data_IF_281161371698
#
_entry.id   IF_281161371698
#
_cell.length_a   1.000
_cell.length_b   1.000
_cell.length_c   1.000
_cell.angle_alpha   90.00
_cell.angle_beta   90.00
_cell.angle_gamma   90.00
#
_symmetry.space_group_name_H-M   'P 1'
#
loop_
_entity.id
_entity.type
_entity.pdbx_description
1 polymer ?
#
# COMPACT_ATOMS: atom_id res chain seq x y z
N UNK A 1 2.90 -6.08 19.45
CA UNK A 1 4.11 -5.28 19.40
C UNK A 1 4.85 -6.28 20.35
N UNK A 2 6.24 -6.04 20.18
CA UNK A 2 6.91 -6.76 21.06
C UNK A 2 7.95 -5.72 21.47
N UNK A 3 8.42 -5.64 22.48
CA UNK A 3 9.67 -5.08 23.24
C UNK A 3 10.25 -6.26 23.67
N UNK A 4 9.44 -6.87 24.55
CA UNK A 4 10.68 -7.78 25.18
C UNK A 4 9.09 -9.00 25.44
N UNK A 5 10.32 -10.06 25.74
CA UNK A 5 9.37 -11.38 26.16
C UNK A 5 8.46 -11.08 27.48
N UNK A 6 8.44 -10.14 28.11
CA UNK A 6 7.74 -9.22 29.16
C UNK A 6 7.52 -8.70 29.15
N UNK A 7 7.33 -7.35 27.93
CA UNK A 7 6.76 -6.18 27.54
C UNK A 7 5.89 -6.69 25.90
N UNK A 8 4.44 -7.47 25.74
CA UNK A 8 3.48 -7.81 24.84
C UNK A 8 2.90 -6.13 24.75
N UNK A 9 2.32 -5.68 23.47
CA UNK A 9 0.88 -5.57 23.67
C UNK A 9 0.35 -5.58 22.50
N UNK A 10 -1.07 -5.87 22.48
CA UNK A 10 -1.70 -5.97 21.17
C UNK A 10 -3.02 -5.10 21.10
N UNK A 11 -2.92 -4.05 19.93
CA UNK A 11 -4.00 -3.27 19.44
C UNK A 11 -4.77 -4.01 18.58
N UNK A 12 -6.51 -4.02 18.79
CA UNK A 12 -7.43 -4.40 17.98
C UNK A 12 -8.30 -3.26 17.89
N UNK A 13 -8.70 -3.50 16.26
CA UNK A 13 -9.95 -2.50 15.90
C UNK A 13 -10.17 -2.39 14.42
N UNK A 14 -10.65 -1.31 14.09
CA UNK A 14 -10.51 -1.20 12.89
C UNK A 14 -9.38 -0.49 11.74
N UNK A 15 -8.97 -0.31 10.69
CA UNK A 15 -7.89 0.34 10.60
C UNK A 15 -7.50 2.12 10.72
N UNK A 16 -8.93 2.50 10.97
CA UNK A 16 -8.59 3.60 11.60
C UNK A 16 -8.38 4.25 13.21
N UNK A 17 -9.22 3.13 13.62
CA UNK A 17 -8.89 3.45 15.35
C UNK A 17 -7.16 2.78 15.56
N UNK A 18 -7.14 1.90 14.71
CA UNK A 18 -5.78 1.18 15.23
C UNK A 18 -4.41 2.20 14.67
N UNK A 19 -4.84 3.36 13.32
CA UNK A 19 -3.86 4.56 13.08
C UNK A 19 -4.26 5.31 14.12
N UNK A 20 -5.22 5.92 14.41
CA UNK A 20 -5.43 6.98 15.60
C UNK A 20 -4.72 6.81 16.86
N UNK A 21 -4.87 5.56 17.31
CA UNK A 21 -3.86 5.08 18.60
C UNK A 21 -2.62 5.25 18.45
N UNK A 22 -2.12 4.42 17.07
CA UNK A 22 -0.60 4.62 17.50
C UNK A 22 -0.03 6.11 16.63
N UNK A 23 -0.96 6.83 16.22
CA UNK A 23 -0.20 8.53 15.97
C UNK A 23 0.12 8.85 17.01
N UNK A 24 -0.57 8.53 18.23
CA UNK A 24 -0.18 9.11 19.40
C UNK A 24 0.86 8.69 20.88
N UNK A 25 1.20 7.59 20.34
CA UNK A 25 2.59 7.05 20.77
C UNK A 25 4.09 6.83 19.94
N UNK A 26 4.88 7.13 20.80
CA UNK A 26 5.97 6.70 20.07
C UNK A 26 6.35 4.71 20.07
N UNK A 27 6.73 4.52 18.73
CA UNK A 27 6.30 3.10 18.11
C UNK A 27 7.77 2.25 18.36
N UNK A 28 7.92 1.94 19.29
CA UNK A 28 9.51 0.70 19.94
C UNK A 28 8.92 -0.83 19.29
N UNK A 29 10.13 -1.74 18.82
CA UNK A 29 9.98 -2.92 18.87
C UNK A 29 9.70 -3.70 17.96
N UNK A 30 9.43 -4.76 17.59
CA UNK A 30 8.80 -5.29 16.61
C UNK A 30 7.60 -5.77 16.75
N UNK A 31 6.92 -5.39 15.50
CA UNK A 31 5.35 -5.36 15.34
C UNK A 31 4.34 -6.35 14.55
N UNK A 32 3.72 -7.29 14.36
CA UNK A 32 3.11 -8.13 13.89
C UNK A 32 1.75 -7.62 13.34
N UNK A 33 1.85 -7.57 12.15
CA UNK A 33 0.02 -6.98 11.74
C UNK A 33 -0.24 -7.82 11.13
N UNK A 34 -2.25 -8.32 11.90
CA UNK A 34 -2.66 -8.94 11.32
C UNK A 34 -4.22 -8.09 10.56
N UNK A 35 -4.27 -8.39 9.14
CA UNK A 35 -5.38 -7.82 8.46
C UNK A 35 -6.44 -8.49 8.36
N UNK A 36 -7.38 -8.56 8.31
CA UNK A 36 -8.53 -9.52 7.71
C UNK A 36 -8.49 -9.00 5.75
N UNK A 37 -8.50 -10.01 5.30
CA UNK A 37 -8.41 -10.20 3.76
C UNK A 37 -9.15 -9.46 3.03
N UNK A 38 -9.70 -8.50 2.15
CA UNK A 38 -10.42 -7.86 1.92
C UNK A 38 -11.98 -9.09 1.45
N UNK A 39 -13.03 -8.31 1.36
CA UNK A 39 -14.46 -8.97 1.19
C UNK A 39 -14.06 -9.00 -0.28
N UNK A 40 -14.13 -10.41 -0.58
CA UNK A 40 -14.67 -10.65 -2.42
C UNK A 40 -15.93 -9.73 -2.67
N UNK A 41 -16.20 -8.54 -2.86
CA UNK A 41 -17.05 -8.06 -3.59
C UNK A 41 -16.43 -7.90 -4.98
N UNK A 42 -16.86 -8.35 -6.27
CA UNK A 42 -16.71 -8.39 -7.53
C UNK A 42 -14.94 -7.56 -8.07
N UNK A 43 -14.70 -8.39 -9.17
CA UNK A 43 -13.04 -8.45 -9.19
C UNK A 43 -12.98 -7.17 -9.81
N UNK A 44 -13.94 -6.05 -10.25
CA UNK A 44 -13.31 -5.02 -10.08
C UNK A 44 -13.16 -3.48 -9.28
N UNK A 45 -13.72 -4.44 -7.95
CA UNK A 45 -13.62 -3.45 -6.54
C UNK A 45 -12.03 -3.14 -6.34
N UNK A 46 -11.60 -4.15 -6.51
CA UNK A 46 -10.09 -4.27 -6.26
C UNK A 46 -9.37 -3.29 -7.48
N UNK A 47 -9.51 -3.26 -8.72
CA UNK A 47 -8.85 -2.60 -9.72
C UNK A 47 -9.17 -1.02 -9.11
N UNK A 48 -10.27 -1.05 -9.26
CA UNK A 48 -11.24 0.36 -8.99
C UNK A 48 -10.55 1.23 -7.78
N UNK A 49 -10.04 0.35 -6.78
CA UNK A 49 -9.82 1.11 -5.32
C UNK A 49 -8.06 0.98 -5.81
N UNK A 50 -7.59 0.05 -6.44
CA UNK A 50 -6.33 0.29 -6.39
C UNK A 50 -5.84 1.83 -7.38
N UNK A 51 -6.35 1.82 -8.26
CA UNK A 51 -6.54 3.00 -9.26
C UNK A 51 -7.29 3.94 -8.98
N UNK A 52 -7.94 4.21 -7.59
CA UNK A 52 -7.92 5.89 -6.85
C UNK A 52 -6.44 6.33 -7.13
N UNK A 53 -6.14 7.55 -8.01
CA UNK A 53 -5.74 8.46 -7.66
C UNK A 53 -4.15 8.42 -6.96
N UNK A 54 -4.73 8.97 -5.60
CA UNK A 54 -3.75 8.58 -4.91
C UNK A 54 -2.81 7.50 -4.47
N UNK A 55 -3.34 6.13 -4.41
CA UNK A 55 -2.74 4.72 -4.39
C UNK A 55 -1.70 4.69 -5.51
N UNK A 56 -2.57 4.36 -7.05
CA UNK A 56 -1.33 4.22 -7.75
C UNK A 56 -0.12 5.19 -8.31
N UNK A 57 -0.30 6.44 -7.67
CA UNK A 57 0.27 7.14 -8.04
C UNK A 57 1.66 7.20 -7.39
N UNK A 58 1.06 7.42 -5.75
CA UNK A 58 1.80 7.08 -5.04
C UNK A 58 2.74 5.45 -4.89
N UNK A 59 2.58 4.43 -5.15
CA UNK A 59 2.78 3.36 -5.63
C UNK A 59 3.85 3.77 -6.68
N UNK A 60 4.09 4.49 -8.07
CA UNK A 60 4.53 5.06 -9.31
C UNK A 60 5.67 5.37 -8.33
N UNK A 61 5.55 6.61 -7.95
CA UNK A 61 6.45 7.59 -7.22
C UNK A 61 7.36 6.88 -6.54
N UNK A 62 7.18 5.65 -5.82
CA UNK A 62 8.30 4.84 -4.98
C UNK A 62 9.31 4.18 -5.44
N UNK A 63 8.50 3.69 -7.13
CA UNK A 63 9.34 2.89 -7.96
C UNK A 63 10.23 3.67 -8.34
N UNK A 64 9.66 5.40 -8.80
CA UNK A 64 10.93 5.96 -9.66
C UNK A 64 12.04 6.34 -8.26
N UNK A 65 11.48 6.52 -7.53
CA UNK A 65 12.45 7.32 -5.97
C UNK A 65 13.46 5.95 -5.76
N UNK A 66 12.92 4.90 -6.09
CA UNK A 66 14.15 3.32 -6.32
C UNK A 66 14.84 3.63 -7.26
N UNK A 67 14.69 4.45 -8.03
CA UNK A 67 15.72 4.23 -9.53
C UNK A 67 15.11 3.59 -10.73
N UNK A 68 14.29 2.89 -10.68
CA UNK A 68 13.74 1.84 -11.90
C UNK A 68 13.52 2.92 -13.22
N UNK A 69 13.40 2.50 -13.79
CA UNK A 69 13.35 2.79 -15.68
C UNK A 69 11.44 2.94 -15.95
N UNK A 70 11.12 4.14 -16.47
CA UNK A 70 9.55 3.53 -16.52
C UNK A 70 9.18 2.54 -17.33
N UNK A 71 10.16 1.90 -17.94
CA UNK A 71 10.12 0.30 -18.81
C UNK A 71 9.53 -0.79 -17.68
N UNK A 72 10.68 -0.65 -16.57
CA UNK A 72 10.60 -1.10 -14.93
C UNK A 72 9.49 -1.20 -14.35
N UNK A 73 9.17 -0.02 -13.90
CA UNK A 73 8.13 0.47 -13.52
C UNK A 73 6.51 -0.24 -13.68
N UNK A 74 6.09 -0.03 -14.96
CA UNK A 74 5.47 -0.93 -15.69
C UNK A 74 4.95 -2.17 -15.53
N UNK A 75 6.51 -2.95 -15.71
CA UNK A 75 6.21 -3.89 -15.58
C UNK A 75 6.04 -4.56 -13.50
N UNK A 76 7.09 -4.13 -12.84
CA UNK A 76 6.48 -4.07 -11.18
C UNK A 76 5.15 -3.60 -11.48
N UNK A 77 4.65 -2.49 -11.51
CA UNK A 77 3.16 -2.33 -10.76
C UNK A 77 2.01 -3.37 -11.65
N UNK A 78 2.13 -3.63 -12.88
CA UNK A 78 1.41 -4.86 -13.52
C UNK A 78 1.18 -5.91 -13.18
N UNK A 79 2.61 -6.59 -12.81
CA UNK A 79 2.59 -7.92 -11.99
C UNK A 79 2.46 -7.82 -10.39
N UNK A 80 2.74 -6.73 -9.65
CA UNK A 80 2.36 -6.67 -7.92
C UNK A 80 0.57 -6.43 -8.13
N UNK A 81 0.39 -5.27 -8.77
CA UNK A 81 -0.92 -4.31 -8.78
C UNK A 81 -2.25 -5.38 -9.68
N UNK A 82 -1.69 -6.17 -10.70
CA UNK A 82 -2.98 -6.97 -11.66
C UNK A 82 -3.38 -5.85 -12.32
N UNK A 83 -3.05 -4.71 -12.70
CA UNK A 83 -3.50 -3.59 -13.11
C UNK A 83 -3.05 -3.68 -15.07
N UNK A 84 -3.74 -3.45 -15.92
CA UNK A 84 -3.77 -3.46 -17.17
C UNK A 84 -2.20 -2.21 -17.68
N UNK A 85 -1.47 -2.66 -18.51
CA UNK A 85 -0.36 -2.28 -18.92
C UNK A 85 -0.90 -0.54 -19.54
N UNK A 86 -1.67 -0.34 -20.27
CA UNK A 86 -2.08 0.64 -21.11
C UNK A 86 -2.50 1.64 -19.78
N UNK A 87 -3.21 1.37 -18.61
CA UNK A 87 -3.65 2.55 -17.83
C UNK A 87 -2.37 2.84 -16.96
N UNK A 88 -1.48 2.16 -16.56
CA UNK A 88 -0.31 2.45 -15.74
C UNK A 88 0.33 3.14 -16.54
N UNK A 89 1.06 3.41 -17.63
CA UNK A 89 1.26 4.09 -18.83
C UNK A 89 0.71 5.43 -18.87
N UNK A 90 -0.67 5.46 -19.27
CA UNK A 90 -1.49 6.68 -19.37
C UNK A 90 -0.96 7.60 -17.81
N UNK A 91 -1.11 6.94 -16.60
CA UNK A 91 -0.82 7.52 -15.25
C UNK A 91 0.82 8.09 -14.93
N UNK A 92 1.70 6.79 -15.83
CA UNK A 92 3.15 7.47 -15.62
C UNK A 92 3.28 9.01 -16.61
N UNK A 93 2.51 9.10 -17.78
CA UNK A 93 2.76 10.19 -18.34
C UNK A 93 1.76 11.33 -17.62
N UNK A 94 0.77 10.98 -17.07
CA UNK A 94 -0.15 12.36 -16.09
C UNK A 94 0.96 12.68 -14.42
N UNK A 95 2.07 12.29 -14.41
CA UNK A 95 3.21 12.49 -13.26
C UNK A 95 4.19 12.89 -14.12
N UNK A 96 4.50 13.30 -15.40
CA UNK A 96 5.65 13.74 -15.49
C UNK A 96 5.30 15.58 -16.19
N UNK A 97 3.96 16.02 -15.89
CA UNK A 97 3.41 17.12 -15.93
C UNK A 97 3.29 17.55 -14.63
#
# INVERSE_FOLDING_TARGET
>A
RELTKKYEEIIRGNLNQVLSEINTKEIKGEITLIVQGGTKNKENDTINFLLKECIIKEYLNKLKIQGYSNKDIIKIAQEKLNIPKNIIYKKLLEMKD
#
